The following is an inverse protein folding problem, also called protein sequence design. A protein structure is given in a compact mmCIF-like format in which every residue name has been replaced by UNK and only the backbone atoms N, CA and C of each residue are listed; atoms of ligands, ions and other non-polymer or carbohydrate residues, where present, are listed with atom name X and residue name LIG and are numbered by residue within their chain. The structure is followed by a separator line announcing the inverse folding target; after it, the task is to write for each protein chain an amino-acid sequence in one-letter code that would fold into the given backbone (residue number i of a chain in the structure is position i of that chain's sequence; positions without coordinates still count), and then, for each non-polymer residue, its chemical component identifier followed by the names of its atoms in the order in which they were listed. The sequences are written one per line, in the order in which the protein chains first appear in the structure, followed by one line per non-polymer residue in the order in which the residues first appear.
data_IF_334943083855
#
_entry.id   IF_334943083855
#
_cell.length_a   1.000
_cell.length_b   1.000
_cell.length_c   1.000
_cell.angle_alpha   90.00
_cell.angle_beta   90.00
_cell.angle_gamma   90.00
#
_symmetry.space_group_name_H-M   'P 1'
#
loop_
_entity.id
_entity.type
_entity.pdbx_description
1 polymer ?
#
# COMPACT_ATOMS: atom_id res chain seq x y z
N UNK A 1 11.68 7.59 -34.74
CA UNK A 1 12.28 8.20 -33.27
C UNK A 1 10.73 8.15 -32.41
N UNK A 2 9.47 8.75 -32.92
CA UNK A 2 8.57 8.12 -31.40
C UNK A 2 7.99 7.14 -31.70
N UNK A 3 8.50 5.96 -32.53
CA UNK A 3 7.66 5.17 -32.83
C UNK A 3 8.44 3.87 -31.70
N UNK A 4 9.80 4.17 -31.80
CA UNK A 4 10.78 3.21 -30.75
C UNK A 4 10.16 3.39 -29.42
N UNK A 5 10.11 4.78 -29.15
CA UNK A 5 9.74 5.13 -27.50
C UNK A 5 8.37 4.24 -26.77
N UNK A 6 7.36 4.20 -27.87
CA UNK A 6 6.60 3.80 -27.44
C UNK A 6 6.44 1.81 -27.13
N UNK A 7 7.15 1.66 -28.29
CA UNK A 7 7.61 -0.21 -27.91
C UNK A 7 8.37 -0.19 -26.71
N UNK A 8 9.48 0.42 -26.45
CA UNK A 8 10.05 0.09 -25.41
C UNK A 8 9.22 0.47 -24.06
N UNK A 9 8.49 1.83 -23.96
CA UNK A 9 7.58 1.58 -23.19
C UNK A 9 6.58 0.35 -22.99
N UNK A 10 5.90 -0.38 -23.83
CA UNK A 10 5.34 -1.46 -23.66
C UNK A 10 6.05 -2.48 -23.53
N UNK A 11 7.12 -2.97 -23.69
CA UNK A 11 7.84 -3.58 -23.11
C UNK A 11 8.35 -3.88 -21.69
N UNK A 12 8.40 -2.49 -21.65
CA UNK A 12 8.53 -2.15 -19.91
C UNK A 12 7.39 -2.46 -19.10
N UNK A 13 5.91 -2.34 -19.60
CA UNK A 13 4.57 -2.34 -18.95
C UNK A 13 4.89 -3.88 -18.90
N UNK A 14 4.78 -4.41 -19.64
CA UNK A 14 4.90 -6.15 -19.67
C UNK A 14 5.82 -7.01 -18.94
N UNK A 15 7.11 -6.47 -18.60
CA UNK A 15 7.91 -6.92 -17.30
C UNK A 15 7.35 -6.79 -16.02
N UNK A 16 6.43 -5.20 -15.95
CA UNK A 16 6.25 -4.81 -14.93
C UNK A 16 4.82 -5.85 -14.61
N UNK A 17 4.32 -6.33 -15.16
CA UNK A 17 2.30 -6.77 -14.97
C UNK A 17 3.70 -8.40 -14.73
N UNK A 18 4.64 -9.22 -15.36
CA UNK A 18 4.95 -9.99 -15.05
C UNK A 18 5.54 -10.05 -13.59
N UNK A 19 6.28 -9.38 -13.34
CA UNK A 19 6.65 -9.33 -11.79
C UNK A 19 6.02 -9.22 -11.51
N UNK A 20 4.96 -8.21 -11.02
CA UNK A 20 3.48 -7.82 -10.28
C UNK A 20 2.64 -9.17 -9.91
N UNK A 21 2.60 -10.03 -10.96
CA UNK A 21 2.12 -11.50 -11.07
C UNK A 21 2.49 -12.19 -9.90
N UNK A 22 4.36 -12.56 -10.16
CA UNK A 22 4.55 -13.24 -8.99
C UNK A 22 4.38 -12.65 -7.70
N UNK A 23 4.82 -11.18 -7.20
CA UNK A 23 4.22 -10.82 -6.01
C UNK A 23 2.82 -11.28 -5.97
N UNK A 24 1.54 -10.88 -6.62
CA UNK A 24 0.40 -11.57 -6.36
C UNK A 24 0.23 -12.55 -5.80
N UNK A 25 0.68 -13.73 -6.56
CA UNK A 25 1.21 -14.98 -6.13
C UNK A 25 1.89 -15.23 -4.71
N UNK A 26 2.53 -14.36 -4.18
CA UNK A 26 3.22 -14.31 -3.32
C UNK A 26 2.51 -14.06 -2.02
N UNK A 27 1.57 -12.76 -2.39
CA UNK A 27 0.56 -12.20 -1.06
C UNK A 27 -0.31 -12.88 -1.57
N UNK A 28 -0.90 -13.99 -2.57
CA UNK A 28 -1.92 -14.85 -2.45
C UNK A 28 -1.97 -16.19 -1.31
N UNK A 29 -0.97 -16.64 -1.64
CA UNK A 29 -0.45 -17.62 -0.96
C UNK A 29 0.07 -17.46 0.43
N UNK A 30 0.32 -15.93 0.68
CA UNK A 30 0.12 -15.88 2.39
C UNK A 30 -0.96 -15.51 3.13
N UNK A 31 -2.01 -14.82 2.41
CA UNK A 31 -3.18 -14.49 2.54
C UNK A 31 -3.98 -16.12 2.65
N UNK A 32 -4.04 -17.14 1.70
CA UNK A 32 -4.68 -18.53 2.39
C UNK A 32 -4.12 -19.27 2.99
N UNK A 33 -2.79 -18.78 4.06
CA UNK A 33 -2.28 -19.11 5.24
C UNK A 33 -2.46 -18.35 6.06
N UNK A 34 -3.25 -17.13 6.59
CA UNK A 34 -2.81 -16.11 6.73
C UNK A 34 -2.84 -16.71 8.55
N UNK A 35 -3.18 -17.30 9.10
CA UNK A 35 -3.35 -17.90 10.37
C UNK A 35 -1.62 -18.09 10.37
N UNK A 36 -1.32 -18.87 9.95
CA UNK A 36 0.63 -18.67 10.01
C UNK A 36 1.33 -17.96 9.54
N UNK A 37 0.95 -17.10 8.56
CA UNK A 37 1.56 -15.94 8.09
C UNK A 37 1.31 -15.08 9.12
N UNK A 38 0.85 -15.14 10.12
CA UNK A 38 0.78 -13.61 10.98
C UNK A 38 1.46 -14.34 11.97
N UNK A 39 1.12 -15.58 12.25
CA UNK A 39 2.41 -15.91 13.47
C UNK A 39 3.77 -15.73 13.29
N UNK A 40 4.13 -15.96 11.97
CA UNK A 40 5.52 -15.69 11.42
C UNK A 40 6.45 -14.37 10.78
N UNK A 41 6.73 -13.88 11.89
CA UNK A 41 7.43 -12.29 11.38
C UNK A 41 8.00 -12.43 9.84
N UNK A 42 8.34 -13.34 9.48
CA UNK A 42 9.49 -13.70 7.95
C UNK A 42 8.34 -13.69 7.01
N UNK A 43 7.55 -14.28 6.59
CA UNK A 43 6.39 -14.49 6.01
C UNK A 43 5.34 -13.33 5.87
N UNK A 44 5.01 -12.89 7.18
CA UNK A 44 4.30 -11.01 7.43
C UNK A 44 5.56 -10.10 6.44
N UNK A 45 6.65 -10.30 6.84
CA UNK A 45 7.54 -8.96 5.95
C UNK A 45 7.66 -9.55 4.34
N UNK A 46 7.60 -10.75 4.12
CA UNK A 46 7.45 -11.03 2.47
C UNK A 46 6.39 -10.48 1.98
N UNK A 47 5.51 -10.87 2.62
CA UNK A 47 3.68 -10.00 1.98
C UNK A 47 4.03 -8.53 1.81
N UNK A 48 4.52 -7.78 3.17
CA UNK A 48 4.67 -6.16 3.06
C UNK A 48 5.79 -5.77 1.97
N UNK A 49 6.58 -6.67 1.82
CA UNK A 49 8.00 -6.36 0.30
C UNK A 49 7.57 -6.67 -0.63
N UNK A 50 6.46 -7.81 -1.06
CA UNK A 50 5.80 -8.14 -2.63
C UNK A 50 5.18 -6.70 -2.34
N UNK A 51 4.07 -6.15 -1.43
CA UNK A 51 3.07 -5.04 -1.89
C UNK A 51 3.85 -3.54 -2.08
N UNK A 52 4.88 -3.67 -1.44
CA UNK A 52 5.91 -2.42 -1.32
C UNK A 52 6.32 -2.09 -2.84
N UNK A 53 7.10 -3.45 -3.57
CA UNK A 53 7.39 -3.57 -4.68
C UNK A 53 6.96 -3.15 -5.69
N UNK A 54 5.73 -3.85 -5.68
CA UNK A 54 3.77 -3.76 -6.59
C UNK A 54 3.70 -2.41 -6.93
N UNK A 55 3.48 -1.29 -5.37
CA UNK A 55 3.47 -0.09 -5.45
C UNK A 55 4.73 0.44 -6.16
N UNK A 56 5.95 0.49 -5.84
CA UNK A 56 7.09 1.04 -6.05
C UNK A 56 6.77 0.79 -7.84
N UNK A 57 6.47 -0.17 -8.30
CA UNK A 57 6.50 -0.33 -10.32
C UNK A 57 5.59 0.14 -10.80
N UNK A 58 4.54 -0.28 -10.03
CA UNK A 58 3.08 0.52 -10.16
C UNK A 58 3.69 2.26 -10.32
N UNK A 59 3.99 3.06 -9.47
CA UNK A 59 4.27 4.40 -9.23
C UNK A 59 5.42 4.87 -10.39
N UNK A 60 6.70 3.84 -10.90
CA UNK A 60 7.16 4.56 -11.91
C UNK A 60 6.75 4.54 -13.22
N UNK A 61 5.52 3.82 -13.37
CA UNK A 61 4.62 3.67 -14.54
C UNK A 61 4.08 4.40 -14.54
N UNK A 62 3.24 5.03 -13.65
CA UNK A 62 2.26 5.70 -13.55
C UNK A 62 0.98 5.63 -13.61
N UNK A 63 1.02 3.71 -13.00
CA UNK A 63 0.01 2.99 -13.31
C UNK A 63 -1.63 3.78 -11.60
N UNK A 64 -1.83 4.43 -11.23
CA UNK A 64 -1.85 5.15 -10.20
C UNK A 64 -3.16 3.97 -9.58
N UNK A 65 -3.70 3.70 -9.91
CA UNK A 65 -5.01 2.50 -9.84
C UNK A 65 -4.04 1.16 -9.18
N UNK A 66 -3.47 0.43 -9.68
CA UNK A 66 -2.35 -0.45 -9.22
C UNK A 66 -1.66 0.10 -7.93
N UNK A 67 -1.13 1.51 -8.22
CA UNK A 67 -0.18 2.22 -6.96
C UNK A 67 -1.15 2.06 -5.65
N UNK A 68 -2.39 2.82 -5.86
CA UNK A 68 -3.31 3.08 -4.43
C UNK A 68 -3.34 1.82 -3.84
N UNK A 69 -3.94 0.70 -4.65
CA UNK A 69 -4.69 -0.52 -4.16
C UNK A 69 -3.23 -1.50 -3.24
N UNK A 70 -2.36 -1.44 -3.92
CA UNK A 70 -0.61 -1.78 -2.85
C UNK A 70 -0.36 -1.26 -1.98
N UNK A 71 -1.05 0.08 -1.69
CA UNK A 71 0.18 1.28 -0.90
C UNK A 71 -1.70 0.54 -0.07
N UNK A 72 -2.56 -0.03 0.04
CA UNK A 72 -4.00 -0.10 0.63
C UNK A 72 -2.86 -1.22 1.77
N UNK A 73 -2.98 -2.26 0.77
CA UNK A 73 -2.60 -3.62 1.07
C UNK A 73 -1.12 -3.46 2.11
N UNK A 74 0.07 -2.44 1.76
CA UNK A 74 0.88 -2.69 2.38
C UNK A 74 0.32 -1.85 3.64
N UNK A 75 -0.05 -1.05 3.97
CA UNK A 75 -0.62 -0.47 5.32
C UNK A 75 -1.29 -1.39 6.29
N UNK A 76 -2.22 -2.42 5.49
CA UNK A 76 -2.90 -3.02 6.19
C UNK A 76 -2.15 -4.69 6.78
N UNK A 77 -1.11 -4.58 5.80
CA UNK A 77 -0.06 -5.74 6.10
C UNK A 77 1.13 -4.94 7.38
N UNK A 78 0.98 -3.61 7.53
CA UNK A 78 2.11 -3.16 8.18
C UNK A 78 0.98 -3.34 9.85
N UNK A 79 0.17 -3.00 9.34
CA UNK A 79 -0.88 -3.15 10.66
C UNK A 79 -0.56 -4.51 11.49
N UNK A 80 -1.19 -5.68 10.78
CA UNK A 80 -1.08 -7.39 10.80
C UNK A 80 0.44 -7.31 11.56
N UNK A 81 1.48 -6.78 11.06
CA UNK A 81 2.60 -7.02 11.74
C UNK A 81 2.63 -6.28 13.22
N UNK A 82 2.23 -4.95 13.26
CA UNK A 82 2.54 -4.26 14.09
C UNK A 82 1.84 -4.66 15.60
N UNK A 83 0.11 -5.31 15.08
CA UNK A 83 -0.92 -6.26 16.06
C UNK A 83 -0.70 -7.49 15.89
N UNK A 84 -1.21 -8.15 17.47
CA UNK A 84 -1.03 -9.80 17.37
C UNK A 84 -3.25 -9.51 17.12
N UNK A 85 -3.06 -10.39 15.99
CA UNK A 85 -4.89 -9.85 15.67
C UNK A 85 -5.15 -11.42 15.78
N UNK A 86 -6.05 -11.90 16.00
CA UNK A 86 -6.65 -13.66 15.82
C UNK A 86 -7.25 -13.49 14.30
N UNK A 87 -7.14 -14.20 13.67
CA UNK A 87 -7.54 -14.14 12.09
C UNK A 87 -8.70 -15.13 12.14
N UNK A 88 -10.03 -14.23 11.34
CA UNK A 88 -10.91 -14.70 10.98
C UNK A 88 -11.35 -15.44 9.15
N UNK A 89 -11.90 -15.80 9.36
CA UNK A 89 -12.23 -16.30 7.61
C UNK A 89 -12.94 -14.96 7.10
N UNK A 90 -13.52 -14.20 7.66
CA UNK A 90 -14.33 -12.81 7.33
C UNK A 90 -12.56 -12.08 6.65
N UNK A 91 -11.64 -12.08 7.43
CA UNK A 91 -10.35 -10.72 6.77
C UNK A 91 -9.83 -11.84 5.89
N UNK A 92 -9.67 -13.25 5.45
CA UNK A 92 -8.74 -13.56 4.60
C UNK A 92 -9.73 -13.12 3.26
N UNK A 93 -11.33 -13.27 3.30
CA UNK A 93 -12.05 -13.39 2.46
C UNK A 93 -11.42 -11.81 2.00
N UNK A 94 -11.74 -10.81 2.78
CA UNK A 94 -11.47 -9.37 2.14
C UNK A 94 -10.00 -9.20 1.48
N UNK A 95 -9.13 -9.62 2.01
CA UNK A 95 -7.92 -9.47 1.24
C UNK A 95 -8.00 -9.84 -0.05
N UNK A 96 -8.70 -11.83 -0.30
CA UNK A 96 -8.53 -11.93 -1.24
C UNK A 96 -9.34 -11.27 -2.54
N UNK A 97 -10.44 -10.82 -2.26
CA UNK A 97 -11.69 -9.97 -3.03
C UNK A 97 -10.24 -8.79 -3.21
N UNK A 98 -9.40 -7.65 -2.73
CA UNK A 98 -8.70 -7.15 -3.01
C UNK A 98 -7.85 -7.10 -3.45
N UNK A 99 -7.14 -8.38 -3.91
CA UNK A 99 -6.16 -9.36 -5.05
C UNK A 99 -6.75 -9.97 -5.83
N UNK A 100 -8.46 -9.97 -5.96
CA UNK A 100 -8.53 -10.27 -7.44
C UNK A 100 -8.79 -8.92 -8.13
N UNK A 101 -9.04 -7.97 -7.58
CA UNK A 101 -9.51 -6.58 -8.27
C UNK A 101 -7.92 -5.94 -8.70
N UNK A 102 -6.85 -6.52 -7.92
CA UNK A 102 -5.58 -6.48 -8.23
C UNK A 102 -4.99 -7.18 -9.53
N UNK A 103 -5.53 -8.40 -9.16
CA UNK A 103 -5.09 -8.93 -10.95
C UNK A 103 -6.25 -8.73 -12.16
N UNK A 104 -7.45 -8.32 -11.84
CA UNK A 104 -8.04 -7.94 -12.71
C UNK A 104 -7.86 -6.75 -13.57
N UNK A 105 -6.99 -5.60 -12.75
CA UNK A 105 -6.80 -4.55 -13.23
C UNK A 105 -5.40 -4.53 -14.01
N UNK A 106 -4.54 -5.56 -13.32
CA UNK A 106 -3.23 -6.08 -14.80
C UNK A 106 -3.70 -6.62 -15.56
N UNK A 107 -4.59 -8.06 -15.78
CA UNK A 107 -4.87 -8.35 -17.00
C UNK A 107 -5.29 -7.39 -17.88
N UNK A 108 -6.28 -6.51 -17.41
CA UNK A 108 -7.10 -5.25 -18.28
C UNK A 108 -5.71 -4.40 -18.94
N UNK A 109 -4.88 -4.21 -18.27
CA UNK A 109 -3.70 -3.43 -18.90
C UNK A 109 -3.02 -4.18 -19.31
N UNK A 110 -2.89 -5.56 -19.81
CA UNK A 110 -1.87 -6.19 -20.14
C UNK A 110 -3.17 -6.38 -21.69
N UNK A 111 -4.16 -6.69 -21.56
CA UNK A 111 -5.43 -6.84 -22.93
C UNK A 111 -5.33 -5.72 -24.05
N UNK A 112 -5.86 -4.60 -23.21
CA UNK A 112 -6.41 -2.98 -24.13
C UNK A 112 -5.35 -2.13 -23.42
N UNK A 113 -4.80 -1.98 -22.30
CA UNK A 113 -4.56 -0.62 -21.80
C UNK A 113 -5.71 -0.66 -20.69
N UNK A 114 -5.54 0.36 -19.38
CA UNK A 114 -6.74 0.82 -19.23
C UNK A 114 -6.91 2.35 -19.08
N UNK A 115 -8.32 2.18 -19.70
CA UNK A 115 -9.17 3.41 -19.50
C UNK A 115 -9.22 4.00 -18.26
N UNK A 116 -9.73 5.71 -18.10
CA UNK A 116 -9.66 6.10 -16.94
C UNK A 116 -11.11 6.01 -15.95
N UNK A 117 -11.98 5.27 -16.87
CA UNK A 117 -13.59 5.05 -16.86
C UNK A 117 -13.46 4.01 -16.20
N UNK A 118 -12.63 2.53 -16.66
CA UNK A 118 -12.85 1.39 -16.24
C UNK A 118 -11.75 1.07 -14.98
N UNK A 119 -10.36 2.19 -14.76
CA UNK A 119 -10.16 2.46 -13.96
C UNK A 119 -10.93 2.72 -12.47
N UNK A 120 -11.34 4.02 -12.87
CA UNK A 120 -12.52 4.44 -11.61
C UNK A 120 -13.60 3.51 -11.34
N UNK A 121 -14.44 2.88 -11.99
CA UNK A 121 -15.30 1.82 -12.06
C UNK A 121 -14.79 0.85 -10.92
N UNK A 122 -13.55 0.30 -11.51
CA UNK A 122 -13.40 -0.82 -10.70
C UNK A 122 -12.80 -0.14 -9.32
N UNK A 123 -12.47 0.75 -8.82
CA UNK A 123 -11.64 1.60 -7.58
C UNK A 123 -13.25 1.92 -6.77
N UNK A 124 -14.13 2.36 -7.73
CA UNK A 124 -15.59 2.76 -6.76
C UNK A 124 -16.19 1.50 -6.38
N UNK A 125 -16.22 0.34 -6.96
CA UNK A 125 -16.40 -1.05 -6.25
C UNK A 125 -15.57 -1.70 -5.18
N UNK A 126 -14.28 -1.67 -5.58
CA UNK A 126 -13.27 -1.62 -4.41
C UNK A 126 -13.26 -0.66 -3.10
N UNK A 127 -13.79 -0.37 -3.08
CA UNK A 127 -13.64 1.01 -1.73
C UNK A 127 -14.32 0.74 -0.88
N UNK A 128 -15.99 -0.14 -0.85
CA UNK A 128 -16.50 -1.04 0.14
C UNK A 128 -15.76 -1.88 0.69
N UNK A 129 -15.44 -2.75 -0.25
CA UNK A 129 -14.23 -3.60 0.20
C UNK A 129 -13.49 -3.66 1.00
N UNK A 130 -12.73 -2.31 1.15
CA UNK A 130 -11.43 -1.87 1.15
C UNK A 130 -11.95 -1.12 3.20
N UNK A 131 -13.18 -0.55 2.99
CA UNK A 131 -13.70 0.21 3.73
C UNK A 131 -14.17 -0.98 5.28
N UNK A 132 -14.67 -1.56 4.38
CA UNK A 132 -15.22 -3.23 5.05
C UNK A 132 -13.47 -3.99 5.93
N UNK A 133 -12.91 -4.19 5.18
CA UNK A 133 -11.23 -4.56 5.29
C UNK A 133 -10.39 -3.83 6.67
N UNK A 134 -10.79 -2.14 6.52
CA UNK A 134 -10.01 -1.53 7.32
C UNK A 134 -10.99 -1.40 8.65
N UNK A 135 -12.28 -1.37 8.58
CA UNK A 135 -12.85 -1.45 9.92
C UNK A 135 -12.92 -2.70 10.73
N UNK A 136 -13.09 -3.81 9.74
CA UNK A 136 -12.49 -5.24 10.43
C UNK A 136 -11.36 -5.47 11.03
N UNK A 137 -10.11 -5.06 10.33
CA UNK A 137 -8.74 -4.68 10.90
C UNK A 137 -8.68 -4.01 12.26
N UNK A 138 -9.34 -2.91 12.06
CA UNK A 138 -9.50 -1.89 13.50
C UNK A 138 -10.30 -2.20 14.07
N UNK A 139 -11.29 -3.14 14.24
CA UNK A 139 -11.85 -3.77 15.49
C UNK A 139 -10.88 -4.94 15.75
N UNK A 140 -10.19 -6.03 15.25
CA UNK A 140 -9.39 -6.88 15.66
C UNK A 140 -8.37 -6.31 16.56
N UNK A 141 -7.48 -5.48 15.88
CA UNK A 141 -6.20 -4.52 16.15
C UNK A 141 -6.81 -4.34 17.66
N UNK A 142 -8.15 -3.75 17.47
CA UNK A 142 -8.60 -3.10 18.83
C UNK A 142 -8.73 -4.29 20.29
N UNK A 143 -9.21 -5.08 19.72
CA UNK A 143 -10.03 -6.12 20.81
C UNK A 143 -8.69 -6.36 21.84
N UNK A 144 -7.65 -6.62 20.70
CA UNK A 144 -6.22 -6.79 21.48
C UNK A 144 -5.57 -5.68 22.54
N UNK A 145 -5.84 -4.83 21.99
CA UNK A 145 -5.35 -3.46 23.35
C UNK A 145 -6.46 -3.80 24.25
N UNK A 146 -7.05 -4.49 24.36
CA UNK A 146 -8.06 -4.81 25.95
C UNK A 146 -7.33 -5.27 26.94
N UNK A 147 -5.83 -6.11 26.59
CA UNK A 147 -5.27 -6.46 27.90
C UNK A 147 -3.86 -6.15 28.33
N UNK A 148 -3.19 -4.95 27.03
CA UNK A 148 -1.70 -4.57 27.12
C UNK A 148 -1.76 -2.83 27.04
N UNK A 149 -1.81 -1.71 27.99
CA UNK A 149 -1.01 -1.04 28.19
C UNK A 149 -1.82 -0.01 27.02
N UNK A 150 -2.53 1.28 27.58
CA UNK A 150 -2.59 2.70 27.54
C UNK A 150 -2.59 3.03 25.85
N UNK A 151 -3.74 3.06 25.72
CA UNK A 151 -4.20 4.48 24.36
C UNK A 151 -2.91 5.19 23.95
N UNK A 152 -2.74 4.43 22.30
CA UNK A 152 -2.25 5.54 21.14
C UNK A 152 -3.40 5.46 20.15
N UNK A 153 -4.22 6.69 20.47
CA UNK A 153 -4.90 6.38 19.13
C UNK A 153 -4.69 6.57 17.54
N UNK A 154 -5.51 5.83 17.23
CA UNK A 154 -5.21 5.37 15.19
C UNK A 154 -5.37 7.12 14.93
N UNK A 155 -4.41 7.33 13.89
CA UNK A 155 -4.69 8.64 13.37
C UNK A 155 -5.70 8.48 11.67
N UNK A 156 -6.47 8.64 11.51
CA UNK A 156 -7.42 8.85 10.89
C UNK A 156 -7.37 9.91 9.75
N UNK A 157 -7.47 10.06 8.51
CA UNK A 157 -6.58 10.68 7.28
C UNK A 157 -6.43 11.84 7.81
N UNK A 158 -7.66 12.78 8.31
CA UNK A 158 -7.34 14.48 8.71
C UNK A 158 -6.23 14.92 9.04
N UNK A 159 -5.61 13.75 10.04
CA UNK A 159 -4.80 13.92 11.41
C UNK A 159 -3.59 13.81 10.35
N UNK A 160 -3.23 12.77 9.53
CA UNK A 160 -1.80 12.68 8.37
C UNK A 160 -1.48 13.84 7.58
N UNK A 161 -2.49 14.64 7.06
CA UNK A 161 -2.78 15.79 6.60
C UNK A 161 -1.96 16.85 7.44
N UNK A 162 -2.26 16.57 8.98
CA UNK A 162 -1.73 17.93 9.72
C UNK A 162 -0.47 17.49 10.48
N UNK A 163 -0.30 16.10 10.31
CA UNK A 163 1.41 15.62 10.60
C UNK A 163 2.39 16.01 9.51
N UNK A 164 1.35 16.02 8.13
CA UNK A 164 2.97 16.37 7.19
C UNK A 164 2.97 18.11 7.29
N UNK A 165 1.81 18.74 7.42
CA UNK A 165 1.56 19.88 7.65
C UNK A 165 2.71 20.44 8.56
N UNK A 166 2.82 19.78 9.65
CA UNK A 166 3.48 20.35 11.42
C UNK A 166 4.76 19.84 11.07
N UNK A 167 5.27 18.56 9.94
CA UNK A 167 6.80 17.89 9.44
C UNK A 167 7.11 19.16 8.53
N UNK A 168 6.30 19.31 7.97
CA UNK A 168 6.91 20.23 7.02
C UNK A 168 6.92 21.77 7.27
N UNK A 169 6.42 22.79 8.25
CA UNK A 169 6.72 23.46 9.63
C UNK A 169 8.02 23.00 10.35
N UNK A 170 8.30 22.32 10.71
CA UNK A 170 9.53 22.04 11.55
C UNK A 170 10.66 22.04 10.38
N UNK A 171 10.61 21.04 9.27
CA UNK A 171 11.44 21.09 8.20
C UNK A 171 12.06 22.57 7.78
N UNK A 172 10.80 23.06 7.78
CA UNK A 172 11.63 24.67 6.77
C UNK A 172 12.05 25.84 8.09
N UNK A 173 11.72 25.74 9.85
CA UNK A 173 12.31 25.95 10.47
C UNK A 173 14.39 26.07 10.73
N UNK A 174 13.81 24.11 10.79
CA UNK A 174 14.97 23.61 10.66
C UNK A 174 16.44 24.05 9.31
N UNK A 175 15.38 24.15 8.44
CA UNK A 175 16.30 25.01 7.32
C UNK A 175 16.54 26.19 7.57
N UNK A 176 15.75 26.77 8.25
CA UNK A 176 15.92 28.67 8.71
C UNK A 176 17.37 29.11 9.75
N UNK A 177 17.56 28.03 10.74
CA UNK A 177 18.30 27.70 11.90
C UNK A 177 19.69 27.16 10.49
N UNK A 178 19.90 26.51 9.82
CA UNK A 178 20.88 26.21 9.07
C UNK A 178 21.25 27.60 8.48
N UNK A 179 20.47 28.13 7.78
CA UNK A 179 20.62 29.74 6.73
C UNK A 179 21.33 30.61 7.81
N UNK A 180 21.09 30.63 9.01
CA UNK A 180 21.63 31.36 9.92
C UNK A 180 22.88 31.57 10.18
N UNK A 181 23.81 30.23 10.49
CA UNK A 181 24.93 30.14 10.46
C UNK A 181 25.77 30.64 9.71
N UNK A 182 25.91 30.88 7.97
CA UNK A 182 26.12 31.28 7.30
C UNK A 182 26.58 32.48 7.16
N UNK A 183 26.26 33.13 8.32
CA UNK A 183 26.40 34.68 8.39
C UNK A 183 27.21 35.09 9.20
N UNK A 184 27.77 33.86 10.08
CA UNK A 184 28.70 34.43 11.54
C UNK A 184 29.99 34.42 11.58
N UNK A 185 30.85 33.85 9.93
CA UNK A 185 32.22 34.08 9.77
C UNK A 185 32.58 34.02 8.36
N UNK A 186 32.33 35.52 8.02
CA UNK A 186 33.18 36.33 7.17
C UNK A 186 33.54 37.30 8.10
N UNK A 187 34.96 37.23 9.01
CA UNK A 187 35.92 38.40 9.42
C UNK A 187 37.25 37.60 9.48
#
# INVERSE_FOLDING_TARGET
MQIEQTEQTKKIIRYFIEEAKDHFNTIEHGILNLPNTIADQELLSELFRAAHSVKGGAAMLGINSVRNIAHRLEDSFKILRETSIEVDNKLESLFLSVLDTLQELLEQLSNSGLTEKEEKTKLEKLEPVFQELEEHLDDLAGETKGIIVGKIPALSGEKQSFFMAEVSEKMREMLLLFKQNDDASTR
#
